data_IF_348731891896
#
_entry.id   IF_348731891896
#
_cell.length_a   1.000
_cell.length_b   1.000
_cell.length_c   1.000
_cell.angle_alpha   90.00
_cell.angle_beta   90.00
_cell.angle_gamma   90.00
#
_symmetry.space_group_name_H-M   'P 1'
#
loop_
_entity.id
_entity.type
_entity.pdbx_description
1 polymer ?
#
# COMPACT_ATOMS: atom_id res chain seq x y z
N UNK A 1 -6.56 29.43 64.24
CA UNK A 1 -5.56 30.41 63.41
C UNK A 1 -5.08 29.20 62.25
N UNK A 2 -4.35 28.38 63.39
CA UNK A 2 -3.86 27.13 62.14
C UNK A 2 -4.61 26.29 61.64
N UNK A 3 -5.75 26.04 62.03
CA UNK A 3 -6.87 24.96 61.66
C UNK A 3 -7.60 25.40 60.16
N UNK A 4 -7.45 26.77 60.10
CA UNK A 4 -8.11 27.25 59.02
C UNK A 4 -7.43 27.44 58.16
N UNK A 5 -5.73 27.20 58.26
CA UNK A 5 -5.09 27.21 57.53
C UNK A 5 -4.65 25.35 56.43
N UNK A 6 -4.91 24.85 57.08
CA UNK A 6 -4.70 23.65 56.66
C UNK A 6 -5.74 22.93 55.73
N UNK A 7 -7.13 23.47 56.27
CA UNK A 7 -8.20 23.27 55.55
C UNK A 7 -8.17 23.72 54.43
N UNK A 8 -7.57 24.93 54.31
CA UNK A 8 -7.66 25.82 52.73
C UNK A 8 -6.37 25.13 51.72
N UNK A 9 -5.53 24.27 52.43
CA UNK A 9 -4.63 23.76 51.53
C UNK A 9 -5.08 22.12 50.91
N UNK A 10 -5.67 21.69 51.81
CA UNK A 10 -6.46 20.05 51.89
C UNK A 10 -7.30 20.69 50.34
N UNK A 11 -8.37 22.03 50.43
CA UNK A 11 -8.94 22.12 49.29
C UNK A 11 -8.28 22.66 48.13
N UNK A 12 -7.54 22.70 48.07
CA UNK A 12 -6.38 23.28 46.78
C UNK A 12 -6.06 21.96 46.35
N UNK A 13 -5.39 21.40 47.32
CA UNK A 13 -5.09 19.89 46.78
C UNK A 13 -6.09 18.75 46.08
N UNK A 14 -6.90 18.64 46.70
CA UNK A 14 -8.37 18.23 46.28
C UNK A 14 -8.81 18.73 44.98
N UNK A 15 -8.61 20.02 44.81
CA UNK A 15 -8.62 20.70 43.48
C UNK A 15 -8.10 20.32 42.13
N UNK A 16 -6.73 20.86 42.56
CA UNK A 16 -5.84 19.89 41.83
C UNK A 16 -5.81 18.52 41.35
N UNK A 17 -5.88 17.85 42.40
CA UNK A 17 -6.15 16.12 41.68
C UNK A 17 -7.06 15.86 40.54
N UNK A 18 -8.65 16.54 41.26
CA UNK A 18 -9.83 16.68 40.81
C UNK A 18 -9.63 17.28 39.25
N UNK A 19 -8.87 18.43 38.75
CA UNK A 19 -8.28 18.97 37.97
C UNK A 19 -7.51 17.83 36.67
N UNK A 20 -6.46 17.07 37.58
CA UNK A 20 -5.15 16.02 36.81
C UNK A 20 -6.70 15.34 36.21
N UNK A 21 -6.88 14.53 37.07
CA UNK A 21 -8.08 13.26 36.82
C UNK A 21 -9.62 13.46 35.48
N UNK A 22 -9.64 15.02 35.56
CA UNK A 22 -10.50 15.35 34.17
C UNK A 22 -9.55 15.40 32.80
N UNK A 23 -8.77 16.17 33.21
CA UNK A 23 -7.30 16.02 32.20
C UNK A 23 -6.96 15.34 31.31
N UNK A 24 -6.97 13.65 32.37
CA UNK A 24 -6.61 12.14 32.11
C UNK A 24 -7.79 12.01 31.26
N UNK A 25 -9.14 12.05 31.78
CA UNK A 25 -10.34 11.49 30.99
C UNK A 25 -10.22 12.50 29.81
N UNK A 26 -10.00 13.61 29.89
CA UNK A 26 -10.41 14.28 28.13
C UNK A 26 -9.01 13.17 27.36
N UNK A 27 -8.00 13.29 27.69
CA UNK A 27 -7.31 13.14 27.15
C UNK A 27 -6.97 11.40 26.09
N UNK A 28 -7.18 10.51 27.41
CA UNK A 28 -7.86 9.30 27.32
C UNK A 28 -9.59 9.22 26.43
N UNK A 29 -10.14 9.95 26.45
CA UNK A 29 -11.53 9.83 25.48
C UNK A 29 -10.73 10.81 24.13
N UNK A 30 -9.83 11.91 23.83
CA UNK A 30 -9.38 12.14 22.55
C UNK A 30 -8.58 11.04 22.15
N UNK A 31 -8.06 10.04 22.58
CA UNK A 31 -6.96 9.20 22.25
C UNK A 31 -7.80 7.86 21.83
N UNK A 32 -9.25 7.64 22.15
CA UNK A 32 -10.28 6.51 22.25
C UNK A 32 -11.05 7.17 20.53
N UNK A 33 -11.42 8.66 20.76
CA UNK A 33 -12.01 8.70 19.47
C UNK A 33 -10.86 8.69 18.22
N UNK A 34 -9.70 9.53 17.69
CA UNK A 34 -8.74 9.24 17.28
C UNK A 34 -8.54 8.07 17.19
N UNK A 35 -8.74 6.83 18.01
CA UNK A 35 -8.30 5.33 17.89
C UNK A 35 -9.51 5.28 16.89
N UNK A 36 -10.53 5.42 17.39
CA UNK A 36 -11.93 4.51 16.80
C UNK A 36 -11.98 5.61 15.52
N UNK A 37 -12.01 6.70 14.76
CA UNK A 37 -11.85 7.20 13.42
C UNK A 37 -10.61 6.11 12.75
N UNK A 38 -9.26 6.51 13.26
CA UNK A 38 -8.65 5.20 12.47
C UNK A 38 -8.93 4.15 12.25
N UNK A 39 -9.34 3.52 13.22
CA UNK A 39 -10.08 1.93 12.65
C UNK A 39 -11.21 1.95 11.95
N UNK A 40 -11.87 3.27 11.66
CA UNK A 40 -12.84 3.22 10.97
C UNK A 40 -12.50 3.54 9.44
N UNK A 41 -11.66 4.22 9.47
CA UNK A 41 -10.90 4.37 7.87
C UNK A 41 -9.88 3.10 7.77
N UNK A 42 -9.55 2.20 8.95
CA UNK A 42 -8.58 1.34 7.64
C UNK A 42 -9.75 0.56 7.53
N UNK A 43 -11.20 -0.12 8.33
CA UNK A 43 -12.29 -1.14 8.02
C UNK A 43 -12.57 -0.96 5.97
N UNK A 44 -12.36 0.45 6.35
CA UNK A 44 -13.44 1.30 5.09
C UNK A 44 -12.12 0.92 4.08
N UNK A 45 -10.80 0.87 4.39
CA UNK A 45 -10.03 0.86 3.36
C UNK A 45 -10.13 -0.87 2.91
N UNK A 46 -9.97 -1.57 3.98
CA UNK A 46 -10.17 -2.92 4.01
C UNK A 46 -11.20 -3.40 2.91
N UNK A 47 -12.45 -2.42 2.86
CA UNK A 47 -13.48 -3.15 2.71
C UNK A 47 -13.93 -2.52 1.13
N UNK A 48 -12.95 -1.65 0.49
CA UNK A 48 -12.79 -1.30 -0.36
C UNK A 48 -12.04 -2.55 -1.15
N UNK A 49 -10.96 -2.61 -0.90
CA UNK A 49 -9.71 -3.59 -1.58
C UNK A 49 -10.13 -4.83 -1.41
N UNK A 50 -11.33 -5.30 -0.53
CA UNK A 50 -11.89 -6.59 -0.40
C UNK A 50 -12.72 -6.86 -1.46
N UNK A 51 -13.27 -5.81 -2.39
CA UNK A 51 -14.12 -6.29 -3.41
C UNK A 51 -13.66 -5.21 -4.92
N UNK A 52 -12.53 -5.14 -4.49
CA UNK A 52 -11.80 -4.64 -6.23
C UNK A 52 -11.50 -5.80 -7.12
N UNK A 53 -12.14 -5.36 -8.02
CA UNK A 53 -11.94 -6.00 -9.77
C UNK A 53 -10.46 -5.06 -10.54
N UNK A 54 -9.86 -5.88 -10.61
CA UNK A 54 -8.89 -5.18 -11.40
C UNK A 54 -8.41 -5.55 -12.86
N UNK A 55 -8.95 -4.94 -13.52
CA UNK A 55 -8.16 -5.14 -15.12
C UNK A 55 -7.20 -4.65 -15.82
N UNK A 56 -6.21 -5.19 -16.46
CA UNK A 56 -5.29 -4.53 -16.92
C UNK A 56 -4.96 -4.91 -18.78
N UNK A 57 -4.97 -4.22 -19.66
CA UNK A 57 -4.86 -4.49 -20.77
C UNK A 57 -3.96 -3.78 -21.40
N UNK A 58 -3.19 -4.23 -22.15
CA UNK A 58 -2.06 -4.20 -22.94
C UNK A 58 -1.18 -3.71 -21.72
N UNK A 59 -0.27 -4.44 -21.49
CA UNK A 59 1.13 -4.48 -20.63
C UNK A 59 2.14 -5.15 -20.80
N UNK A 60 2.72 -4.07 -21.04
CA UNK A 60 4.69 -4.09 -21.71
C UNK A 60 5.70 -4.12 -20.92
N UNK A 61 6.54 -4.32 -20.06
CA UNK A 61 7.74 -4.23 -19.57
C UNK A 61 8.42 -4.57 -19.99
N UNK A 62 9.50 -3.98 -20.12
CA UNK A 62 10.79 -3.96 -20.76
C UNK A 62 11.64 -3.29 -19.92
N UNK A 63 12.84 -4.35 -19.62
CA UNK A 63 13.98 -4.19 -19.18
C UNK A 63 14.88 -4.07 -20.20
N UNK A 64 15.69 -2.82 -19.98
CA UNK A 64 16.80 -2.07 -21.51
C UNK A 64 18.10 -2.70 -20.26
N UNK A 65 19.07 -3.28 -20.71
CA UNK A 65 20.44 -2.94 -20.33
C UNK A 65 21.56 -2.40 -21.05
N UNK A 66 21.69 -1.21 -20.71
CA UNK A 66 22.71 -0.44 -21.24
C UNK A 66 23.83 -0.60 -20.77
N UNK A 67 24.61 -1.31 -21.80
CA UNK A 67 26.39 -1.47 -21.44
C UNK A 67 27.39 -0.19 -20.93
N UNK A 68 27.82 -0.08 -19.62
CA UNK A 68 28.64 0.23 -19.63
C UNK A 68 30.23 -0.59 -19.23
N UNK A 69 30.18 -1.52 -18.78
CA UNK A 69 30.95 -2.34 -18.25
C UNK A 69 30.74 -3.97 -18.67
N UNK A 70 31.66 -4.49 -19.44
CA UNK A 70 32.45 -6.01 -19.55
C UNK A 70 31.32 -6.91 -20.44
N UNK A 71 29.73 -6.57 -20.97
CA UNK A 71 29.54 -7.73 -21.52
C UNK A 71 29.84 -6.87 -23.33
N UNK A 72 29.89 -6.24 -23.49
CA UNK A 72 29.79 -6.25 -24.93
C UNK A 72 28.79 -5.76 -26.14
N UNK A 73 27.42 -7.12 -24.84
CA UNK A 73 26.30 -7.43 -26.20
C UNK A 73 25.06 -6.30 -25.15
N UNK A 74 24.63 -5.53 -25.67
CA UNK A 74 23.64 -4.78 -24.83
C UNK A 74 22.32 -5.91 -25.28
N UNK A 75 21.03 -5.67 -24.35
CA UNK A 75 20.35 -6.95 -24.44
C UNK A 75 18.97 -6.22 -23.92
N UNK A 76 18.01 -6.86 -24.46
CA UNK A 76 16.40 -6.35 -23.83
C UNK A 76 15.65 -7.65 -23.72
N UNK A 77 15.37 -7.65 -22.18
CA UNK A 77 13.90 -8.56 -21.94
C UNK A 77 13.22 -7.99 -21.64
N UNK A 78 11.98 -8.70 -22.07
CA UNK A 78 10.74 -8.01 -21.40
C UNK A 78 9.47 -9.41 -21.67
N UNK A 79 8.31 -8.60 -21.07
CA UNK A 79 7.21 -9.36 -21.12
C UNK A 79 6.01 -8.57 -21.16
N UNK A 80 5.13 -9.10 -22.41
CA UNK A 80 3.87 -8.28 -22.86
C UNK A 80 2.53 -9.40 -22.55
N UNK A 81 1.31 -8.78 -21.95
CA UNK A 81 -0.05 -9.19 -21.72
C UNK A 81 -1.07 -8.45 -22.13
N UNK A 82 -1.73 -9.09 -23.06
CA UNK A 82 -3.00 -8.31 -23.46
C UNK A 82 -3.92 -8.21 -22.84
N UNK A 83 -4.48 -9.34 -21.50
CA UNK A 83 -5.68 -8.90 -20.65
C UNK A 83 -5.00 -9.65 -19.66
N UNK A 84 -5.31 -8.83 -18.39
CA UNK A 84 -5.46 -9.75 -17.24
C UNK A 84 -6.54 -9.13 -16.36
N UNK A 85 -7.45 -10.12 -15.68
CA UNK A 85 -8.05 -9.80 -14.30
C UNK A 85 -7.73 -10.34 -13.39
N UNK A 86 -7.53 -9.80 -11.98
CA UNK A 86 -7.37 -9.86 -10.93
C UNK A 86 -8.31 -9.61 -10.36
N UNK A 87 -9.21 -10.38 -9.30
CA UNK A 87 -10.07 -9.76 -8.17
C UNK A 87 -9.73 -10.21 -6.55
N UNK A 88 -9.91 -9.20 -5.63
CA UNK A 88 -9.52 -9.52 -4.50
C UNK A 88 -10.77 -10.19 -4.06
N UNK A 89 -10.87 -11.44 -2.80
CA UNK A 89 -11.60 -11.78 -2.13
C UNK A 89 -11.08 -11.40 -0.32
N UNK A 90 -11.71 -11.58 0.42
CA UNK A 90 -11.74 -11.67 1.62
C UNK A 90 -11.84 -13.09 2.10
N UNK A 91 -10.55 -13.63 2.96
CA UNK A 91 -10.55 -15.10 3.22
C UNK A 91 -10.43 -14.89 4.56
N UNK A 92 -10.85 -15.85 5.51
CA UNK A 92 -10.80 -16.09 7.01
C UNK A 92 -10.05 -17.42 7.21
N UNK A 93 -8.48 -17.02 7.66
CA UNK A 93 -7.20 -18.09 7.91
C UNK A 93 -8.02 -18.70 9.15
N UNK A 94 -8.40 -20.08 8.86
CA UNK A 94 -9.21 -20.70 10.51
C UNK A 94 -7.67 -21.75 11.03
N UNK A 95 -6.99 -20.80 11.55
CA UNK A 95 -6.30 -20.89 12.55
C UNK A 95 -6.66 -20.69 14.15
N UNK A 96 -6.78 -22.18 14.63
CA UNK A 96 -7.40 -22.14 15.82
C UNK A 96 -6.98 -21.30 17.17
N UNK A 97 -6.09 -20.54 16.67
CA UNK A 97 -5.97 -19.13 18.03
C UNK A 97 -5.22 -18.44 18.06
N UNK A 98 -6.26 -17.37 18.54
CA UNK A 98 -5.92 -15.95 18.62
C UNK A 98 -6.05 -15.09 17.35
N UNK A 99 -7.07 -14.56 17.31
CA UNK A 99 -7.15 -13.46 16.18
C UNK A 99 -7.57 -13.98 14.96
N UNK A 100 -8.64 -13.70 14.59
CA UNK A 100 -9.89 -13.82 13.36
C UNK A 100 -8.75 -12.31 12.40
N UNK A 101 -7.57 -12.67 11.56
CA UNK A 101 -7.04 -11.60 10.85
C UNK A 101 -7.67 -11.93 9.61
N UNK A 102 -8.49 -10.67 9.03
CA UNK A 102 -8.91 -10.74 7.47
C UNK A 102 -8.22 -10.68 6.51
N UNK A 103 -7.60 -11.86 6.15
CA UNK A 103 -6.45 -11.26 4.76
C UNK A 103 -7.36 -10.90 3.27
N UNK A 104 -6.51 -10.31 2.82
CA UNK A 104 -6.64 -10.01 1.25
C UNK A 104 -6.02 -10.91 0.30
N UNK A 105 -6.81 -11.50 -0.31
CA UNK A 105 -6.66 -12.93 -1.02
C UNK A 105 -6.64 -12.37 -2.32
N UNK A 106 -5.36 -12.09 -3.06
CA UNK A 106 -6.09 -11.79 -4.79
C UNK A 106 -6.13 -13.28 -5.57
N UNK A 107 -7.06 -13.39 -6.50
CA UNK A 107 -7.34 -14.06 -6.96
C UNK A 107 -6.80 -13.59 -8.51
N UNK A 108 -6.57 -14.41 -9.48
CA UNK A 108 -6.20 -14.55 -10.71
C UNK A 108 -7.42 -15.33 -11.32
N UNK A 109 -8.09 -14.02 -12.53
CA UNK A 109 -9.40 -15.03 -13.10
C UNK A 109 -9.03 -15.39 -14.12
N UNK A 110 -7.97 -14.38 -15.01
CA UNK A 110 -7.91 -14.88 -16.23
C UNK A 110 -6.60 -14.23 -16.71
N UNK A 111 -6.09 -14.36 -17.80
CA UNK A 111 -4.69 -13.85 -18.15
C UNK A 111 -4.08 -14.35 -20.10
N UNK A 112 -4.67 -13.29 -20.46
CA UNK A 112 -4.80 -13.94 -22.00
C UNK A 112 -3.10 -12.77 -23.00
N UNK A 113 -2.45 -14.02 -23.78
CA UNK A 113 -1.70 -13.56 -24.45
C UNK A 113 -0.88 -13.13 -23.82
N UNK A 114 -0.15 -14.04 -22.52
CA UNK A 114 1.53 -13.34 -22.14
C UNK A 114 2.38 -13.79 -22.95
N UNK A 115 3.17 -13.22 -23.39
CA UNK A 115 4.52 -13.56 -23.88
C UNK A 115 5.56 -13.04 -23.43
N UNK A 116 6.77 -13.66 -23.77
CA UNK A 116 8.11 -13.21 -22.99
C UNK A 116 9.08 -13.15 -24.38
N UNK A 117 10.22 -12.06 -23.98
CA UNK A 117 10.68 -12.13 -25.20
C UNK A 117 12.51 -11.87 -24.38
N UNK A 118 13.26 -12.47 -25.18
CA UNK A 118 14.73 -11.79 -24.55
C UNK A 118 15.58 -11.83 -26.44
N UNK A 119 15.80 -10.28 -26.42
CA UNK A 119 16.16 -9.82 -27.38
C UNK A 119 18.10 -9.57 -27.23
N UNK A 120 18.87 -10.11 -27.40
CA UNK A 120 20.15 -10.15 -27.54
C UNK A 120 20.76 -9.75 -28.82
N UNK A 121 21.77 -8.46 -28.60
CA UNK A 121 22.26 -7.28 -29.70
C UNK A 121 21.44 -6.53 -29.86
N UNK A 122 20.40 -6.17 -29.43
CA UNK A 122 19.84 -5.40 -29.78
C UNK A 122 19.98 -3.43 -28.94
N UNK A 123 19.62 -2.82 -30.00
CA UNK A 123 20.15 -1.37 -29.82
C UNK A 123 19.51 -0.86 -28.30
N UNK A 124 19.88 -0.48 -27.44
CA UNK A 124 19.20 0.24 -26.23
C UNK A 124 18.13 1.39 -26.74
N UNK A 125 17.06 1.70 -26.38
CA UNK A 125 16.29 2.34 -26.98
C UNK A 125 16.48 3.51 -25.61
N UNK A 126 17.00 3.28 -24.48
CA UNK A 126 17.68 4.53 -23.87
C UNK A 126 18.30 5.80 -24.59
N UNK A 127 19.02 4.98 -25.91
CA UNK A 127 19.86 5.99 -26.77
C UNK A 127 19.50 6.39 -27.60
N UNK A 128 18.37 6.28 -27.85
CA UNK A 128 17.49 6.96 -28.89
C UNK A 128 16.62 8.18 -28.87
N UNK A 129 16.92 9.19 -29.61
CA UNK A 129 15.68 10.36 -29.10
C UNK A 129 14.32 9.69 -28.75
N UNK A 130 13.64 10.44 -27.94
CA UNK A 130 12.39 10.36 -27.39
C UNK A 130 11.18 10.15 -28.49
N UNK A 131 11.11 10.77 -29.81
CA UNK A 131 10.77 11.12 -30.98
C UNK A 131 10.18 9.15 -31.74
N UNK A 132 12.08 9.20 -31.28
CA UNK A 132 11.85 7.48 -32.00
C UNK A 132 11.55 6.33 -31.12
N UNK A 133 11.72 6.40 -29.97
CA UNK A 133 11.73 5.64 -28.77
C UNK A 133 10.58 5.35 -28.63
N UNK A 134 9.20 6.29 -28.87
CA UNK A 134 7.45 6.21 -28.92
C UNK A 134 6.97 5.34 -30.14
N UNK A 135 7.66 5.97 -31.48
CA UNK A 135 7.61 5.37 -32.85
C UNK A 135 7.90 3.38 -32.63
N UNK A 136 9.51 2.85 -32.28
CA UNK A 136 9.70 1.69 -31.86
C UNK A 136 8.79 1.24 -30.68
N UNK A 137 8.25 1.39 -30.13
CA UNK A 137 7.36 0.78 -29.07
C UNK A 137 5.96 0.56 -29.99
N UNK A 138 5.53 1.39 -30.73
CA UNK A 138 4.19 0.75 -31.73
C UNK A 138 4.50 -0.36 -32.53
N UNK A 139 5.61 -1.15 -32.75
CA UNK A 139 5.72 -2.07 -34.02
C UNK A 139 6.14 -3.23 -32.96
N UNK A 140 6.73 -2.90 -31.51
CA UNK A 140 6.28 -4.01 -30.67
C UNK A 140 5.04 -4.33 -29.94
N UNK A 141 4.22 -3.73 -30.18
CA UNK A 141 3.14 -3.48 -29.07
C UNK A 141 2.26 -2.51 -30.57
N UNK A 142 1.41 -3.50 -31.06
CA UNK A 142 0.29 -3.62 -31.91
C UNK A 142 -1.05 -2.11 -30.74
#
# INVERSE_FOLDING_TARGET
MSQDLSEHYAEKFKRVQQKLDNLRNTASDNLVHDNKETAFVERMKFQVMANLVLTIRNLHISYEMKSPIKLGHPFSFGFTLHYLELTTATGIKSNKQIKEEKLLIYRLNEMNSMSIYWNADCKSRLDMPVKDVLRSSSKIWP
#
